data_IF_363271431877
#
_entry.id   IF_363271431877
#
_cell.length_a   1.000
_cell.length_b   1.000
_cell.length_c   1.000
_cell.angle_alpha   90.00
_cell.angle_beta   90.00
_cell.angle_gamma   90.00
#
_symmetry.space_group_name_H-M   'P 1'
#
loop_
_entity.id
_entity.type
_entity.pdbx_description
1 polymer ?
#
# COMPACT_ATOMS: atom_id res chain seq x y z
N UNK A 1 -27.68 -44.31 8.04
CA UNK A 1 -27.14 -42.99 7.49
C UNK A 1 -25.69 -42.52 7.60
N UNK A 2 -24.13 -42.66 6.76
CA UNK A 2 -22.94 -42.30 6.95
C UNK A 2 -23.21 -40.98 7.44
N UNK A 3 -22.52 -40.80 8.70
CA UNK A 3 -21.63 -39.74 9.02
C UNK A 3 -21.24 -38.47 7.79
N UNK A 4 -21.86 -37.58 7.00
CA UNK A 4 -20.95 -36.69 6.35
C UNK A 4 -19.73 -36.40 6.67
N UNK A 5 -18.75 -36.92 6.18
CA UNK A 5 -17.24 -36.00 6.35
C UNK A 5 -17.25 -34.88 5.99
N UNK A 6 -17.48 -33.87 6.79
CA UNK A 6 -17.33 -32.68 6.22
C UNK A 6 -15.77 -31.88 6.55
N UNK A 7 -15.51 -30.99 5.63
CA UNK A 7 -13.93 -30.47 5.49
C UNK A 7 -14.03 -29.70 6.63
N UNK A 8 -13.03 -29.72 7.34
CA UNK A 8 -12.75 -28.78 8.51
C UNK A 8 -11.64 -27.31 7.72
N UNK A 9 -12.48 -26.49 7.77
CA UNK A 9 -11.63 -25.19 7.32
C UNK A 9 -10.81 -24.60 8.42
N UNK A 10 -9.76 -23.86 8.53
CA UNK A 10 -8.87 -23.15 9.09
C UNK A 10 -9.55 -21.75 9.42
N UNK A 11 -8.71 -21.37 10.56
CA UNK A 11 -9.62 -19.49 10.72
C UNK A 11 -9.51 -18.71 9.39
N UNK A 12 -8.89 -18.52 8.27
CA UNK A 12 -8.62 -18.11 7.31
C UNK A 12 -9.41 -18.53 6.25
N UNK A 13 -10.66 -19.66 6.63
CA UNK A 13 -11.33 -20.23 5.88
C UNK A 13 -10.92 -21.63 4.29
N UNK A 14 -9.35 -21.75 4.82
CA UNK A 14 -8.83 -22.61 4.02
C UNK A 14 -8.77 -23.82 4.70
N UNK A 15 -9.02 -24.43 3.24
CA UNK A 15 -9.18 -26.07 3.89
C UNK A 15 -7.96 -26.60 3.14
N UNK A 16 -6.87 -27.46 3.24
CA UNK A 16 -5.72 -28.15 3.08
C UNK A 16 -6.11 -29.70 2.64
N UNK A 17 -6.36 -30.53 2.26
CA UNK A 17 -6.46 -31.84 2.15
C UNK A 17 -5.12 -32.34 3.37
N UNK A 18 -4.13 -32.16 2.86
CA UNK A 18 -3.24 -32.48 4.08
C UNK A 18 -3.45 -32.72 5.99
N UNK A 19 -4.09 -31.74 5.53
CA UNK A 19 -4.63 -31.34 7.19
C UNK A 19 -6.44 -31.70 7.46
N UNK A 20 -6.56 -32.57 6.88
CA UNK A 20 -7.75 -33.44 7.38
C UNK A 20 -7.37 -34.67 8.11
N UNK A 21 -7.37 -35.02 8.80
CA UNK A 21 -6.41 -35.97 9.81
C UNK A 21 -7.33 -37.01 10.49
N UNK A 22 -8.59 -36.34 10.53
CA UNK A 22 -9.93 -37.05 11.07
C UNK A 22 -10.30 -38.12 9.55
N UNK A 23 -10.06 -37.97 8.77
CA UNK A 23 -10.66 -38.85 7.34
C UNK A 23 -9.19 -39.31 6.60
N UNK A 24 -9.74 -40.49 5.44
CA UNK A 24 -8.48 -41.01 4.76
C UNK A 24 -8.67 -39.64 3.27
N UNK A 25 -7.09 -39.88 3.14
CA UNK A 25 -6.51 -38.81 1.76
C UNK A 25 -7.91 -38.07 0.64
N UNK A 26 -8.35 -39.89 0.50
CA UNK A 26 -8.96 -40.20 -0.92
C UNK A 26 -10.35 -39.78 -0.46
N UNK A 27 -11.17 -40.10 1.42
CA UNK A 27 -11.91 -39.22 1.65
C UNK A 27 -12.01 -37.73 1.69
N UNK A 28 -11.05 -36.86 1.95
CA UNK A 28 -11.00 -35.55 1.98
C UNK A 28 -11.01 -34.99 0.61
N UNK A 29 -10.19 -35.74 -0.48
CA UNK A 29 -10.18 -35.02 -2.05
C UNK A 29 -11.35 -34.76 -2.47
N UNK A 30 -12.26 -36.12 -2.34
CA UNK A 30 -13.82 -36.25 -2.91
C UNK A 30 -14.69 -35.51 -1.85
N UNK A 31 -14.46 -34.77 -0.23
CA UNK A 31 -15.51 -34.26 0.38
C UNK A 31 -14.74 -32.59 -0.53
N UNK A 32 -13.43 -32.43 -0.72
CA UNK A 32 -13.15 -31.36 -1.45
C UNK A 32 -14.29 -30.92 -2.46
N UNK A 33 -13.44 -32.04 -3.35
CA UNK A 33 -14.42 -31.95 -4.72
C UNK A 33 -16.14 -31.59 -4.69
N UNK A 34 -16.91 -32.53 -3.83
CA UNK A 34 -17.94 -32.20 -3.44
C UNK A 34 -18.28 -30.75 -3.30
N UNK A 35 -17.66 -30.16 -2.16
CA UNK A 35 -18.04 -29.02 -2.00
C UNK A 35 -17.91 -27.88 -2.66
N UNK A 36 -16.85 -28.31 -3.74
CA UNK A 36 -16.52 -27.92 -4.93
C UNK A 36 -17.84 -27.43 -5.80
N UNK A 37 -18.11 -28.37 -6.03
CA UNK A 37 -19.42 -28.81 -7.59
C UNK A 37 -20.57 -28.30 -6.67
N UNK A 38 -20.75 -28.25 -4.95
CA UNK A 38 -22.43 -27.54 -4.70
C UNK A 38 -21.90 -26.20 -4.34
N UNK A 39 -20.64 -25.54 -4.99
CA UNK A 39 -20.43 -24.02 -4.29
C UNK A 39 -20.20 -23.56 -3.14
N UNK A 40 -20.14 -24.17 -2.24
CA UNK A 40 -19.52 -24.13 -0.70
C UNK A 40 -18.19 -23.74 -0.81
N UNK A 41 -17.51 -24.11 -1.71
CA UNK A 41 -15.91 -23.81 -1.10
C UNK A 41 -15.80 -22.91 -3.21
N UNK A 42 -14.24 -23.05 -3.40
CA UNK A 42 -13.72 -22.45 -4.52
C UNK A 42 -12.26 -22.96 -4.37
N UNK A 43 -12.09 -23.81 -5.38
CA UNK A 43 -10.12 -24.55 -5.52
C UNK A 43 -9.54 -23.40 -5.88
N UNK A 44 -8.37 -23.43 -4.81
CA UNK A 44 -7.08 -22.69 -5.39
C UNK A 44 -6.15 -23.29 -6.01
N UNK A 45 -5.63 -24.53 -5.39
CA UNK A 45 -5.31 -25.80 -6.34
C UNK A 45 -5.25 -27.32 -5.86
N UNK A 46 -4.64 -27.85 -6.74
CA UNK A 46 -4.79 -29.72 -5.98
C UNK A 46 -5.05 -29.76 -4.38
N UNK A 47 -5.48 -30.01 -4.13
CA UNK A 47 -6.03 -30.43 -2.86
C UNK A 47 -5.99 -29.44 -1.72
N UNK A 48 -6.58 -27.55 -1.89
CA UNK A 48 -6.64 -26.90 -1.41
C UNK A 48 -7.76 -26.09 -2.08
N UNK A 49 -8.86 -25.50 -1.02
CA UNK A 49 -10.23 -24.78 -1.37
C UNK A 49 -10.22 -23.88 -0.34
N UNK A 50 -11.08 -22.63 -0.55
CA UNK A 50 -11.39 -21.65 -0.01
C UNK A 50 -12.67 -21.89 0.59
N UNK A 51 -13.66 -21.59 1.42
CA UNK A 51 -14.60 -21.35 1.85
C UNK A 51 -15.55 -20.17 0.68
N UNK A 52 -16.42 -20.66 0.08
CA UNK A 52 -16.73 -19.44 -1.10
C UNK A 52 -17.21 -18.52 -0.23
N UNK A 53 -17.55 -17.95 0.54
CA UNK A 53 -18.23 -16.94 1.54
C UNK A 53 -17.05 -16.34 1.60
N UNK A 54 -15.98 -16.51 1.48
CA UNK A 54 -14.47 -15.85 2.04
C UNK A 54 -13.67 -15.78 0.42
N UNK A 55 -14.44 -15.73 -0.39
CA UNK A 55 -13.72 -15.64 -1.69
C UNK A 55 -14.15 -14.37 -2.60
N UNK A 56 -13.29 -13.56 -2.74
CA UNK A 56 -14.09 -11.88 -3.50
C UNK A 56 -14.20 -12.87 -5.14
N UNK A 57 -15.46 -13.06 -5.34
CA UNK A 57 -15.68 -13.84 -6.76
C UNK A 57 -15.82 -12.87 -7.56
N UNK A 58 -14.64 -12.77 -9.19
CA UNK A 58 -14.53 -11.97 -10.31
C UNK A 58 -16.36 -11.81 -10.62
N UNK A 59 -17.35 -12.54 -10.67
CA UNK A 59 -18.70 -12.07 -10.45
C UNK A 59 -19.27 -10.90 -10.13
N UNK A 60 -18.95 -10.41 -8.69
CA UNK A 60 -19.48 -9.89 -7.71
C UNK A 60 -18.63 -8.29 -8.20
N UNK A 61 -17.65 -8.41 -8.84
CA UNK A 61 -16.65 -7.20 -9.11
C UNK A 61 -16.05 -6.95 -10.41
N UNK A 62 -16.86 -7.08 -11.44
CA UNK A 62 -16.37 -7.22 -12.81
C UNK A 62 -15.71 -6.06 -13.34
N UNK A 63 -15.68 -5.15 -12.54
CA UNK A 63 -14.76 -3.89 -13.38
C UNK A 63 -14.49 -2.82 -11.96
N UNK A 64 -13.44 -1.86 -12.48
CA UNK A 64 -13.16 -0.82 -11.34
C UNK A 64 -12.10 -1.31 -10.22
N UNK A 65 -12.51 0.06 -9.52
CA UNK A 65 -11.53 -0.45 -8.01
C UNK A 65 -11.71 -1.69 -7.39
N UNK A 66 -13.46 -1.63 -7.59
CA UNK A 66 -13.49 -2.50 -6.18
C UNK A 66 -12.90 -4.03 -6.82
N UNK A 67 -12.82 -4.03 -8.42
CA UNK A 67 -12.69 -5.80 -9.34
C UNK A 67 -10.77 -5.73 -8.52
N UNK A 68 -10.49 -4.29 -8.87
CA UNK A 68 -8.54 -4.51 -8.51
C UNK A 68 -8.29 -4.45 -6.95
N UNK A 69 -9.48 -4.41 -6.06
CA UNK A 69 -9.18 -4.44 -4.72
C UNK A 69 -9.61 -6.28 -4.48
N UNK A 70 -10.71 -6.73 -5.54
CA UNK A 70 -10.87 -8.55 -5.52
C UNK A 70 -9.89 -9.23 -5.73
N UNK A 71 -8.92 -8.66 -7.06
CA UNK A 71 -8.14 -9.42 -7.21
C UNK A 71 -6.67 -9.36 -6.42
N UNK A 72 -6.33 -8.47 -5.80
CA UNK A 72 -5.16 -8.48 -4.81
C UNK A 72 -5.84 -9.02 -3.57
N UNK A 73 -7.15 -9.33 -2.95
CA UNK A 73 -7.61 -10.15 -2.40
C UNK A 73 -7.39 -11.17 -1.93
N UNK A 74 -7.91 -11.89 -3.34
CA UNK A 74 -7.59 -13.12 -4.22
C UNK A 74 -6.03 -13.71 -4.06
N UNK A 75 -5.38 -12.53 -4.55
CA UNK A 75 -3.83 -13.41 -4.80
C UNK A 75 -3.41 -13.16 -3.24
N UNK A 76 -3.50 -12.32 -2.13
CA UNK A 76 -3.48 -12.25 -0.81
C UNK A 76 -3.46 -13.55 -0.26
N UNK A 77 -4.79 -14.34 -0.33
CA UNK A 77 -5.54 -16.13 -0.08
C UNK A 77 -4.42 -16.84 -0.67
N UNK A 78 -4.33 -16.61 -2.11
CA UNK A 78 -3.22 -18.07 -2.70
C UNK A 78 -2.09 -17.58 -2.26
N UNK A 79 -1.07 -16.86 -1.64
CA UNK A 79 -0.47 -16.73 -1.07
C UNK A 79 -0.39 -17.08 -0.07
N UNK A 80 -1.30 -17.15 1.35
CA UNK A 80 -1.41 -17.56 2.57
C UNK A 80 -1.68 -18.90 2.32
N UNK A 81 -2.36 -20.00 1.34
CA UNK A 81 -2.94 -20.67 0.88
C UNK A 81 -1.59 -21.43 0.51
N UNK A 82 -0.69 -21.12 -0.32
CA UNK A 82 0.68 -21.38 -0.95
C UNK A 82 1.44 -21.24 0.21
N UNK A 83 1.87 -20.66 1.17
CA UNK A 83 2.97 -20.66 2.09
C UNK A 83 2.49 -22.01 3.13
N UNK A 84 1.12 -21.83 3.76
CA UNK A 84 0.32 -22.99 4.26
C UNK A 84 1.03 -24.01 3.52
N UNK A 85 0.89 -24.72 2.63
CA UNK A 85 0.77 -25.89 1.83
C UNK A 85 2.58 -26.08 2.01
N UNK A 86 3.27 -25.43 2.05
CA UNK A 86 4.66 -25.70 1.99
C UNK A 86 5.57 -24.81 3.65
N UNK A 87 5.10 -25.20 4.55
CA UNK A 87 5.68 -24.81 5.21
C UNK A 87 7.03 -24.08 5.65
N UNK A 88 8.01 -25.48 4.71
CA UNK A 88 9.48 -24.85 4.59
C UNK A 88 9.85 -24.01 3.72
N UNK A 89 8.98 -23.13 3.33
CA UNK A 89 9.35 -22.02 2.68
C UNK A 89 8.97 -20.52 2.92
N UNK A 90 9.07 -19.59 2.65
CA UNK A 90 8.94 -18.11 2.84
C UNK A 90 8.19 -17.55 1.67
N UNK A 91 6.86 -16.73 1.75
CA UNK A 91 7.15 -15.56 0.90
C UNK A 91 7.72 -14.18 1.12
N UNK A 92 8.24 -14.13 -0.36
CA UNK A 92 9.41 -12.73 -0.20
C UNK A 92 8.64 -11.96 -1.66
N UNK A 93 9.26 -10.86 -1.56
CA UNK A 93 9.57 -9.77 -2.47
C UNK A 93 7.43 -9.54 -2.24
N UNK A 94 7.25 -9.13 -3.77
CA UNK A 94 5.59 -8.91 -4.04
C UNK A 94 4.75 -9.50 -3.32
N UNK A 95 5.10 -11.01 -3.06
CA UNK A 95 3.93 -12.03 -2.57
C UNK A 95 3.75 -11.78 -0.95
N UNK A 96 5.10 -11.59 -0.07
CA UNK A 96 5.19 -10.96 1.10
C UNK A 96 4.00 -9.61 0.93
N UNK A 97 4.30 -8.49 -0.18
CA UNK A 97 4.09 -7.09 0.30
C UNK A 97 2.33 -7.33 0.38
N UNK A 98 1.86 -8.49 -0.46
CA UNK A 98 0.56 -8.72 -0.05
C UNK A 98 0.10 -9.19 0.76
N UNK A 99 0.82 -9.96 1.25
CA UNK A 99 0.47 -10.59 2.91
C UNK A 99 0.27 -9.56 3.76
N UNK A 100 1.61 -8.87 4.24
CA UNK A 100 1.62 -8.04 4.76
C UNK A 100 0.11 -6.78 4.57
N UNK A 101 -0.36 -6.74 3.21
CA UNK A 101 -1.46 -5.31 3.00
C UNK A 101 -0.53 -4.27 2.51
N UNK A 102 0.78 -4.41 1.99
CA UNK A 102 1.31 -2.99 1.44
C UNK A 102 0.47 -2.90 0.30
N UNK A 103 0.68 -1.51 -0.37
CA UNK A 103 0.12 -0.88 -1.38
C UNK A 103 0.87 -1.50 -2.40
N UNK A 104 0.46 -2.34 -3.51
CA UNK A 104 0.81 -2.78 -4.59
C UNK A 104 0.00 -1.28 -5.67
N UNK A 105 0.66 -1.01 -6.93
CA UNK A 105 0.36 -0.48 -7.90
C UNK A 105 -0.40 -1.20 -9.35
N UNK A 106 0.52 -2.38 -9.13
CA UNK A 106 0.03 -3.78 -9.82
C UNK A 106 0.00 -4.98 -9.34
N UNK A 107 -0.75 -5.99 -9.84
CA UNK A 107 -0.71 -7.16 -9.36
C UNK A 107 0.65 -8.05 -9.62
N UNK A 108 1.52 -8.69 -9.74
CA UNK A 108 2.02 -8.83 -10.62
C UNK A 108 1.87 -10.62 -10.88
N UNK A 109 2.11 -10.90 -12.14
CA UNK A 109 1.41 -12.43 -12.91
C UNK A 109 2.39 -13.45 -12.33
N UNK A 110 3.60 -12.81 -11.59
CA UNK A 110 4.36 -14.43 -10.71
C UNK A 110 4.71 -13.54 -9.42
N UNK A 111 4.21 -14.60 -8.43
CA UNK A 111 4.44 -14.49 -6.87
C UNK A 111 5.87 -15.39 -6.49
N UNK A 112 6.62 -14.63 -5.36
CA UNK A 112 7.74 -15.36 -5.02
C UNK A 112 7.20 -16.30 -3.67
N UNK A 113 8.17 -17.59 -3.30
CA UNK A 113 7.36 -18.60 -2.39
C UNK A 113 9.24 -19.30 -2.41
N UNK A 114 10.24 -18.23 -1.48
CA UNK A 114 11.61 -18.93 -1.84
C UNK A 114 11.50 -19.62 -0.68
N UNK A 115 12.61 -20.81 -0.43
CA UNK A 115 13.32 -21.29 0.42
C UNK A 115 14.39 -21.35 0.86
N UNK A 116 14.71 -21.14 2.10
CA UNK A 116 15.69 -20.45 2.66
C UNK A 116 17.48 -21.53 2.57
N UNK A 117 16.82 -22.67 2.32
CA UNK A 117 17.59 -23.30 1.64
C UNK A 117 18.18 -23.97 0.46
N UNK A 118 19.20 -24.01 -0.41
CA UNK A 118 19.49 -23.99 -1.95
C UNK A 118 18.59 -25.28 -2.22
N UNK A 119 17.81 -24.95 -3.54
CA UNK A 119 17.07 -26.02 -4.02
C UNK A 119 16.48 -25.64 -5.35
N UNK A 120 16.33 -26.29 -6.48
CA UNK A 120 15.99 -26.19 -7.74
C UNK A 120 14.68 -25.43 -7.96
N UNK A 121 14.40 -24.24 -8.87
CA UNK A 121 13.47 -23.34 -8.74
C UNK A 121 12.42 -24.37 -9.30
N UNK A 122 10.85 -23.91 -9.40
CA UNK A 122 9.79 -24.62 -10.00
C UNK A 122 8.80 -23.47 -10.16
N UNK A 123 7.80 -23.95 -10.68
CA UNK A 123 6.64 -23.14 -10.64
C UNK A 123 5.51 -23.96 -10.47
N UNK A 124 4.52 -23.09 -10.00
CA UNK A 124 3.23 -23.63 -9.81
C UNK A 124 2.27 -22.68 -10.31
N UNK A 125 0.96 -22.73 -10.74
CA UNK A 125 -0.34 -21.80 -10.99
C UNK A 125 -1.73 -22.42 -10.13
N UNK A 126 -2.35 -21.57 -9.69
CA UNK A 126 -3.21 -21.97 -8.92
C UNK A 126 -4.87 -21.86 -10.06
N UNK A 127 -5.27 -22.25 -9.60
CA UNK A 127 -6.53 -22.30 -10.36
C UNK A 127 -7.23 -20.75 -11.27
N UNK A 128 -6.75 -19.79 -10.17
CA UNK A 128 -7.04 -18.55 -11.17
C UNK A 128 -5.99 -17.90 -12.08
N UNK A 129 -4.97 -18.80 -11.94
CA UNK A 129 -3.98 -18.29 -13.21
C UNK A 129 -2.97 -18.12 -12.27
N UNK A 130 -2.93 -17.55 -11.32
CA UNK A 130 -1.74 -16.66 -10.51
C UNK A 130 -0.60 -17.63 -10.60
N UNK A 131 0.76 -17.43 -11.00
CA UNK A 131 1.89 -17.81 -10.51
C UNK A 131 2.78 -17.93 -9.47
N UNK A 132 3.34 -18.67 -9.53
CA UNK A 132 3.99 -19.07 -7.67
C UNK A 132 5.71 -19.35 -8.28
N UNK A 133 6.46 -18.39 -8.10
CA UNK A 133 7.65 -18.94 -8.55
C UNK A 133 8.42 -19.30 -7.00
N UNK A 134 8.60 -21.03 -7.19
CA UNK A 134 9.32 -21.50 -6.01
C UNK A 134 10.77 -21.62 -6.08
N UNK A 135 12.00 -20.31 -5.85
CA UNK A 135 12.73 -20.57 -5.78
C UNK A 135 13.92 -20.45 -4.66
N UNK A 136 14.97 -20.29 -4.42
CA UNK A 136 16.03 -19.71 -3.05
C UNK A 136 15.94 -18.31 -2.66
N UNK A 137 16.18 -18.21 -1.55
CA UNK A 137 16.28 -17.00 -0.89
C UNK A 137 16.98 -16.97 -0.15
N UNK A 138 18.59 -16.02 0.14
CA UNK A 138 19.38 -16.20 1.35
C UNK A 138 18.29 -15.52 2.33
N UNK A 139 18.04 -15.84 3.71
CA UNK A 139 17.46 -15.20 4.30
C UNK A 139 18.17 -16.10 5.53
N UNK A 140 18.39 -15.07 6.52
CA UNK A 140 18.55 -15.35 8.39
C UNK A 140 18.02 -16.78 8.76
N UNK A 141 18.33 -17.46 8.87
CA UNK A 141 17.48 -19.37 9.12
C UNK A 141 18.79 -19.47 9.89
N UNK A 142 17.78 -20.53 10.81
CA UNK A 142 18.37 -21.87 11.49
C UNK A 142 19.68 -22.71 10.92
N UNK A 143 20.67 -22.45 11.08
CA UNK A 143 21.39 -23.85 10.64
C UNK A 143 21.44 -24.78 10.75
N UNK A 144 20.87 -25.26 12.22
CA UNK A 144 20.33 -26.35 12.74
C UNK A 144 18.67 -27.16 12.13
N UNK A 145 19.09 -28.55 11.27
CA UNK A 145 17.65 -28.60 11.19
C UNK A 145 17.07 -29.71 12.08
N UNK A 146 17.87 -30.20 12.79
CA UNK A 146 17.70 -31.54 13.89
C UNK A 146 16.97 -31.03 14.82
N UNK A 147 16.39 -29.77 15.69
CA UNK A 147 15.30 -29.26 15.92
C UNK A 147 14.06 -29.24 15.56
N UNK A 148 12.84 -30.02 15.63
CA UNK A 148 11.58 -30.95 15.11
C UNK A 148 10.85 -29.27 14.72
N UNK A 149 11.19 -27.87 15.43
CA UNK A 149 10.60 -26.23 15.23
C UNK A 149 11.77 -25.48 14.32
N UNK A 150 11.28 -25.03 13.45
CA UNK A 150 11.40 -23.58 12.71
C UNK A 150 11.32 -22.82 13.48
N UNK A 151 11.66 -21.87 13.79
CA UNK A 151 11.37 -20.50 14.92
C UNK A 151 10.68 -20.55 13.87
N UNK A 152 9.25 -19.56 14.88
CA UNK A 152 8.36 -19.01 13.76
C UNK A 152 8.74 -17.47 13.44
N UNK A 153 9.71 -16.90 13.89
CA UNK A 153 10.19 -15.57 13.62
C UNK A 153 11.85 -15.58 13.67
N UNK A 154 12.05 -14.64 12.42
CA UNK A 154 14.08 -14.72 12.33
C UNK A 154 13.78 -13.54 12.02
N UNK A 155 14.88 -12.51 12.23
CA UNK A 155 15.31 -11.11 11.82
C UNK A 155 14.87 -10.79 10.58
N UNK A 156 14.67 -11.86 9.38
CA UNK A 156 14.43 -11.84 8.04
C UNK A 156 12.58 -12.24 7.92
N UNK A 157 12.11 -12.98 8.75
CA UNK A 157 10.77 -13.74 8.85
C UNK A 157 9.66 -13.40 10.14
N UNK A 158 9.13 -13.49 9.75
CA UNK A 158 7.77 -13.93 10.38
C UNK A 158 6.54 -14.78 9.96
N UNK A 159 5.61 -14.82 10.98
CA UNK A 159 3.98 -15.53 10.09
C UNK A 159 3.03 -14.80 10.20
N UNK A 160 2.44 -14.54 9.66
CA UNK A 160 0.78 -13.74 9.22
C UNK A 160 -0.25 -14.97 9.09
N UNK A 161 -1.19 -14.79 9.42
CA UNK A 161 -1.87 -15.46 8.93
C UNK A 161 -1.96 -17.39 8.70
N UNK A 162 -0.61 -17.58 9.10
CA UNK A 162 -0.31 -18.87 9.44
C UNK A 162 0.81 -19.19 8.07
N UNK A 163 1.17 -18.22 7.65
CA UNK A 163 2.42 -18.14 6.44
C UNK A 163 3.59 -17.42 6.97
N UNK A 164 4.51 -18.04 6.51
CA UNK A 164 5.91 -17.87 6.79
C UNK A 164 5.93 -16.53 5.76
N UNK A 165 6.18 -15.28 6.10
CA UNK A 165 6.76 -14.33 5.53
C UNK A 165 7.74 -13.59 5.50
N UNK A 166 8.60 -13.07 4.43
CA UNK A 166 9.72 -12.06 5.29
C UNK A 166 9.10 -10.55 5.78
N UNK A 167 9.98 -10.07 6.62
CA UNK A 167 9.83 -9.04 7.78
C UNK A 167 9.48 -7.74 6.64
N UNK A 168 8.39 -6.92 6.72
CA UNK A 168 8.33 -5.49 6.27
C UNK A 168 9.43 -5.04 5.75
N UNK A 169 10.52 -4.63 6.86
CA UNK A 169 11.81 -4.52 6.14
C UNK A 169 12.13 -4.73 5.14
N UNK A 170 12.06 -6.13 5.27
CA UNK A 170 13.23 -7.03 4.16
C UNK A 170 12.49 -6.77 2.96
N UNK A 171 11.30 -7.03 3.24
CA UNK A 171 10.37 -7.15 1.80
C UNK A 171 10.29 -5.96 1.04
N UNK A 172 10.42 -4.88 1.51
CA UNK A 172 10.70 -3.20 1.61
C UNK A 172 12.28 -2.93 0.38
N UNK A 173 12.87 -3.77 1.38
CA UNK A 173 14.60 -3.53 0.84
C UNK A 173 14.78 -4.54 -0.29
N UNK A 174 14.09 -5.72 -0.18
CA UNK A 174 14.49 -6.43 -1.43
C UNK A 174 13.57 -6.77 -2.96
N UNK A 175 12.60 -5.73 -1.98
CA UNK A 175 11.65 -5.26 -3.54
C UNK A 175 12.26 -3.87 -4.13
N UNK A 176 12.77 -2.97 -3.53
CA UNK A 176 13.76 -1.93 -4.03
C UNK A 176 15.07 -2.40 -4.53
N UNK A 177 15.71 -3.26 -4.60
CA UNK A 177 16.55 -4.25 -4.55
C UNK A 177 17.12 -4.65 -5.92
N UNK A 178 15.43 -5.04 -6.15
CA UNK A 178 15.21 -5.72 -7.55
C UNK A 178 14.77 -4.94 -8.30
N UNK A 179 15.02 -3.38 -8.21
CA UNK A 179 14.86 -2.23 -9.28
C UNK A 179 15.95 -2.43 -9.74
N UNK A 180 16.17 -2.01 -11.00
CA UNK A 180 17.19 -1.78 -12.03
C UNK A 180 17.67 -0.37 -11.58
N UNK A 181 18.86 -0.18 -11.81
CA UNK A 181 19.57 1.46 -11.63
C UNK A 181 19.42 1.53 -13.11
N UNK A 182 17.93 2.96 -12.35
CA UNK A 182 17.73 3.62 -14.04
C UNK A 182 18.68 5.24 -14.44
N UNK A 183 19.10 4.56 -16.09
CA UNK A 183 19.52 6.09 -16.69
C UNK A 183 18.96 7.36 -16.25
N UNK A 184 19.22 8.54 -16.65
CA UNK A 184 18.74 9.42 -17.33
C UNK A 184 17.73 9.37 -18.49
N UNK A 185 18.49 8.83 -19.57
CA UNK A 185 17.60 8.70 -20.44
C UNK A 185 16.16 7.61 -20.24
N UNK A 186 16.36 6.14 -19.34
CA UNK A 186 15.68 5.54 -18.87
C UNK A 186 14.76 6.28 -17.77
N UNK A 187 14.79 6.87 -17.38
CA UNK A 187 14.22 7.13 -15.95
C UNK A 187 12.49 7.73 -16.13
N UNK A 188 12.39 8.08 -17.23
CA UNK A 188 11.35 8.57 -18.04
C UNK A 188 10.89 8.01 -19.00
N UNK A 189 10.80 6.42 -18.82
CA UNK A 189 10.01 5.65 -19.30
C UNK A 189 9.49 5.26 -18.11
N UNK A 190 7.71 4.98 -18.38
CA UNK A 190 6.64 5.06 -17.67
C UNK A 190 6.96 3.51 -17.41
N UNK A 191 7.08 2.37 -17.69
CA UNK A 191 7.41 1.18 -16.47
C UNK A 191 8.58 1.74 -16.01
N UNK A 192 9.71 2.27 -15.76
CA UNK A 192 10.78 2.63 -14.79
C UNK A 192 10.04 3.04 -13.99
N UNK A 193 9.40 4.27 -14.25
CA UNK A 193 8.83 5.21 -13.28
C UNK A 193 7.54 4.82 -12.41
N UNK A 194 7.19 3.97 -12.99
CA UNK A 194 6.01 3.04 -12.31
C UNK A 194 6.38 2.24 -11.16
N UNK A 195 7.53 1.45 -11.62
CA UNK A 195 8.32 0.40 -10.45
C UNK A 195 9.10 1.11 -9.00
N UNK A 196 9.91 2.72 -9.49
CA UNK A 196 10.24 3.22 -8.75
C UNK A 196 9.38 3.79 -7.72
N UNK A 197 7.99 4.33 -8.37
CA UNK A 197 7.00 5.25 -7.51
C UNK A 197 6.20 3.76 -6.78
N UNK A 198 6.17 2.78 -7.23
CA UNK A 198 5.80 1.23 -6.66
C UNK A 198 6.66 1.06 -5.19
N UNK A 199 7.78 0.92 -5.34
CA UNK A 199 8.92 0.68 -4.29
C UNK A 199 8.89 1.90 -3.42
N UNK A 200 8.65 3.08 -3.70
CA UNK A 200 8.76 4.13 -2.65
C UNK A 200 7.25 4.26 -1.90
N UNK A 201 6.38 3.99 -2.45
CA UNK A 201 4.74 3.64 -2.29
C UNK A 201 4.76 2.50 -0.82
N UNK A 202 5.62 1.58 -1.11
CA UNK A 202 5.56 0.42 -0.18
C UNK A 202 7.06 1.04 0.97
N UNK A 203 7.51 1.73 0.96
CA UNK A 203 8.60 2.27 1.48
C UNK A 203 8.05 3.18 2.34
N UNK A 204 7.03 4.05 1.79
CA UNK A 204 6.12 4.90 2.78
C UNK A 204 5.37 4.23 3.57
N UNK A 205 4.70 3.16 2.89
CA UNK A 205 3.35 2.42 3.53
C UNK A 205 4.26 2.07 4.55
N UNK A 206 5.47 1.37 4.83
CA UNK A 206 5.98 0.52 6.02
C UNK A 206 6.29 1.55 7.11
N UNK A 207 6.53 2.53 7.15
CA UNK A 207 7.00 3.76 7.29
C UNK A 207 6.04 4.32 8.33
N UNK A 208 4.61 4.43 7.91
CA UNK A 208 3.44 5.06 7.96
C UNK A 208 2.20 4.07 8.65
N UNK A 209 3.07 2.79 8.61
CA UNK A 209 1.85 1.72 9.57
C UNK A 209 0.60 1.54 8.39
N UNK A 210 -0.09 0.83 8.65
CA UNK A 210 -1.06 0.02 7.55
C UNK A 210 -2.63 0.91 7.80
N UNK A 211 -2.70 1.99 7.29
CA UNK A 211 -4.43 2.41 7.16
C UNK A 211 -4.85 2.39 5.59
N UNK A 212 -5.07 0.88 5.09
CA UNK A 212 -5.49 0.53 4.34
C UNK A 212 -4.82 0.36 2.74
N UNK A 213 -4.94 -0.53 1.74
CA UNK A 213 -4.62 -1.01 0.58
C UNK A 213 -5.52 -0.03 -0.30
N UNK A 214 -5.07 0.81 -1.05
CA UNK A 214 -5.62 1.33 -2.58
C UNK A 214 -7.31 1.90 -2.14
N UNK A 215 -6.69 2.96 -1.48
CA UNK A 215 -7.36 4.18 -1.46
C UNK A 215 -8.96 4.93 -0.09
N UNK A 216 -8.78 3.82 0.93
CA UNK A 216 -9.18 4.17 2.24
C UNK A 216 -8.17 3.69 3.25
N UNK A 217 -7.88 4.31 3.71
CA UNK A 217 -8.56 5.08 5.17
C UNK A 217 -7.20 6.07 5.10
N UNK A 218 -7.86 7.43 4.88
CA UNK A 218 -6.87 8.64 5.91
C UNK A 218 -6.88 7.86 7.05
N UNK A 219 -5.69 7.72 7.68
CA UNK A 219 -5.41 7.72 9.11
C UNK A 219 -6.69 7.06 10.22
N UNK A 220 -6.91 5.83 10.80
CA UNK A 220 -7.24 5.24 11.87
C UNK A 220 -5.97 5.57 12.79
N UNK A 221 -5.81 5.96 13.45
CA UNK A 221 -5.12 6.65 14.36
C UNK A 221 -4.82 5.33 15.22
N UNK A 222 -4.13 4.77 15.22
CA UNK A 222 -3.14 3.54 16.67
C UNK A 222 -2.80 4.13 18.18
N UNK A 223 -2.42 5.91 17.49
CA UNK A 223 -2.39 7.07 18.67
C UNK A 223 -3.27 7.29 19.13
N UNK A 224 -3.81 7.67 20.07
CA UNK A 224 -4.56 9.11 20.38
C UNK A 224 -4.06 10.26 19.88
N UNK A 225 -5.29 10.82 19.02
CA UNK A 225 -4.92 12.01 18.56
C UNK A 225 -4.05 12.92 19.52
N UNK A 226 -2.98 13.34 19.18
CA UNK A 226 -2.15 14.18 20.38
C UNK A 226 -3.06 15.18 20.61
N UNK A 227 -4.40 15.23 20.10
CA UNK A 227 -5.31 16.62 20.11
C UNK A 227 -6.60 16.14 20.29
N UNK A 228 -7.31 16.51 21.62
CA UNK A 228 -8.71 15.91 21.83
C UNK A 228 -10.02 16.86 21.41
N UNK A 229 -9.60 17.39 20.15
CA UNK A 229 -10.85 18.37 19.90
C UNK A 229 -10.45 18.98 17.74
N UNK A 230 -10.00 18.21 17.40
CA UNK A 230 -10.34 17.66 15.67
C UNK A 230 -11.40 16.88 15.77
N UNK A 231 -12.36 18.12 14.68
CA UNK A 231 -13.51 17.75 14.05
C UNK A 231 -13.03 16.21 13.03
N UNK A 232 -14.07 15.23 12.97
CA UNK A 232 -13.84 14.03 12.69
C UNK A 232 -13.75 14.52 11.36
N UNK A 233 -12.57 13.73 10.73
CA UNK A 233 -12.13 13.56 9.38
C UNK A 233 -13.38 13.10 8.76
N UNK A 234 -14.13 13.27 7.48
CA UNK A 234 -15.28 12.51 7.38
C UNK A 234 -15.01 11.18 7.15
N UNK A 235 -16.33 10.75 8.06
CA UNK A 235 -16.02 9.21 7.96
C UNK A 235 -16.39 8.56 6.81
N UNK A 236 -15.59 8.25 5.95
CA UNK A 236 -15.65 7.57 4.74
C UNK A 236 -16.70 6.05 5.02
N UNK A 237 -17.73 6.23 4.15
CA UNK A 237 -18.65 5.05 3.85
C UNK A 237 -17.52 3.80 3.72
N UNK A 238 -17.51 2.82 4.50
CA UNK A 238 -16.74 1.70 5.13
C UNK A 238 -16.51 0.96 3.34
N UNK A 239 -16.17 1.15 2.21
CA UNK A 239 -15.76 0.72 1.41
C UNK A 239 -15.10 -0.15 0.73
N UNK A 240 -14.35 -0.65 1.79
CA UNK A 240 -13.28 -1.81 1.88
C UNK A 240 -14.24 -3.14 1.61
N UNK A 241 -13.71 -4.04 1.02
CA UNK A 241 -13.93 -5.36 1.13
C UNK A 241 -13.46 -6.25 2.51
N UNK A 242 -13.12 -4.95 3.38
CA UNK A 242 -12.72 -5.72 4.50
C UNK A 242 -13.98 -6.26 5.43
N UNK A 243 -15.01 -5.17 5.43
CA UNK A 243 -16.72 -5.89 6.02
C UNK A 243 -17.41 -6.92 5.48
N UNK A 244 -17.10 -7.58 4.28
CA UNK A 244 -17.89 -8.16 3.25
C UNK A 244 -16.68 -9.25 3.72
N UNK A 245 -15.62 -9.59 3.65
CA UNK A 245 -14.58 -10.41 4.02
C UNK A 245 -13.57 -10.24 5.46
N UNK A 246 -13.97 -10.14 6.61
CA UNK A 246 -13.09 -9.45 7.32
C UNK A 246 -11.80 -10.18 7.89
N UNK A 247 -11.91 -11.66 7.48
CA UNK A 247 -11.23 -12.70 7.68
C UNK A 247 -9.81 -12.36 7.08
N UNK A 248 -10.32 -11.77 5.68
CA UNK A 248 -8.89 -11.76 4.90
C UNK A 248 -8.56 -9.96 4.77
N UNK A 249 -9.11 -9.03 5.38
CA UNK A 249 -8.88 -7.74 5.59
C UNK A 249 -6.61 -8.32 5.80
N UNK A 250 -5.73 -7.51 5.70
CA UNK A 250 -4.58 -7.92 6.16
C UNK A 250 -4.63 -7.19 7.42
N UNK A 251 -3.97 -8.04 8.41
CA UNK A 251 -3.58 -7.62 9.68
C UNK A 251 -2.90 -6.34 10.16
N UNK A 252 -3.29 -4.95 10.16
CA UNK A 252 -2.79 -3.69 10.35
C UNK A 252 -1.15 -4.23 10.99
N UNK A 253 -0.31 -3.63 10.25
CA UNK A 253 0.93 -3.46 10.63
C UNK A 253 1.58 -2.40 11.48
N UNK A 254 2.24 -2.53 12.45
CA UNK A 254 2.61 -1.03 12.97
C UNK A 254 3.70 -0.48 12.46
N UNK A 255 3.98 0.56 12.32
CA UNK A 255 4.89 1.96 11.84
C UNK A 255 5.92 1.02 11.92
N UNK A 256 7.12 0.91 10.92
CA UNK A 256 8.13 0.83 11.33
C UNK A 256 9.38 2.13 11.34
N UNK A 257 10.67 1.64 11.41
CA UNK A 257 11.15 2.71 11.70
C UNK A 257 12.40 2.51 10.55
N UNK A 258 13.26 4.16 9.61
CA UNK A 258 13.74 3.68 8.89
C UNK A 258 15.09 2.96 8.77
N UNK A 259 15.42 2.75 10.69
CA UNK A 259 16.37 2.31 10.81
C UNK A 259 16.59 0.95 10.77
N UNK A 260 14.96 0.43 10.68
CA UNK A 260 14.75 -0.82 10.37
C UNK A 260 15.12 -1.86 9.03
N UNK A 261 15.30 -0.80 8.05
CA UNK A 261 16.23 -1.34 6.92
C UNK A 261 17.36 -1.53 6.47
N UNK A 262 18.53 -0.73 7.89
CA UNK A 262 19.73 -1.01 7.93
C UNK A 262 20.09 -2.45 7.63
N UNK A 263 19.94 -3.28 8.56
CA UNK A 263 20.36 -4.88 8.59
C UNK A 263 19.81 -5.46 7.44
N UNK A 264 19.37 -4.88 6.20
CA UNK A 264 19.13 -5.90 5.24
C UNK A 264 19.23 -5.12 3.98
N UNK A 265 20.40 -3.77 3.90
CA UNK A 265 20.82 -3.19 2.98
C UNK A 265 22.01 -3.96 2.17
N UNK A 266 23.07 -4.43 2.57
CA UNK A 266 24.02 -5.37 2.34
C UNK A 266 23.65 -6.57 2.18
N UNK A 267 24.18 -7.41 1.22
CA UNK A 267 24.14 -8.85 1.20
C UNK A 267 25.27 -9.40 1.99
N UNK A 268 25.20 -10.72 2.08
CA UNK A 268 25.90 -11.76 2.72
C UNK A 268 27.58 -11.55 2.51
N UNK A 269 27.76 -10.65 1.34
CA UNK A 269 29.28 -10.11 0.83
C UNK A 269 29.45 -8.88 1.35
N UNK A 270 28.73 -8.20 2.23
CA UNK A 270 28.88 -6.70 2.78
C UNK A 270 28.44 -5.88 1.18
N UNK A 271 28.13 -6.27 0.07
CA UNK A 271 28.13 -5.44 -0.57
C UNK A 271 26.22 -4.77 -1.00
N UNK A 272 26.06 -3.39 -1.09
CA UNK A 272 25.01 -2.71 -1.27
C UNK A 272 24.05 -3.60 -2.05
N UNK A 273 23.16 -3.75 -2.00
CA UNK A 273 21.71 -4.45 -2.76
C UNK A 273 21.03 -3.44 -3.47
N UNK A 274 21.05 -3.95 -4.75
CA UNK A 274 20.63 -3.14 -6.13
C UNK A 274 21.06 -1.56 -6.04
N UNK A 275 20.65 -0.80 -7.49
CA UNK A 275 21.09 0.00 -8.06
C UNK A 275 20.08 1.51 -7.37
N UNK A 276 18.61 1.14 -6.70
CA UNK A 276 17.94 2.84 -6.47
C UNK A 276 17.22 2.42 -4.90
N UNK A 277 18.37 1.17 -4.42
CA UNK A 277 17.58 1.19 -3.26
C UNK A 277 17.87 2.45 -1.88
N UNK A 278 19.13 3.20 -1.88
CA UNK A 278 19.36 3.74 -1.04
C UNK A 278 18.84 4.96 -1.59
N UNK A 279 18.14 5.40 -3.11
CA UNK A 279 17.27 6.36 -3.52
C UNK A 279 16.31 6.54 -2.78
N UNK A 280 15.58 5.64 -2.99
CA UNK A 280 14.22 4.48 -2.25
C UNK A 280 13.91 4.65 -1.34
N UNK A 281 14.89 4.62 -0.25
CA UNK A 281 14.61 4.60 1.46
C UNK A 281 15.21 6.04 1.60
N UNK A 282 15.69 6.73 1.21
CA UNK A 282 16.26 8.16 1.31
C UNK A 282 15.05 9.03 1.31
N UNK A 283 14.44 8.71 0.11
CA UNK A 283 13.23 9.39 0.05
C UNK A 283 11.83 9.31 0.62
N UNK A 284 11.79 7.71 1.13
CA UNK A 284 10.76 7.03 2.12
C UNK A 284 10.87 8.70 3.62
N UNK A 285 9.46 8.28 3.67
CA UNK A 285 9.00 9.11 4.79
C UNK A 285 7.34 8.68 4.87
N UNK A 286 6.91 8.69 6.75
CA UNK A 286 5.72 8.35 6.78
C UNK A 286 4.43 9.31 6.39
N UNK A 287 5.13 10.79 5.80
CA UNK A 287 3.98 11.64 5.27
C UNK A 287 3.13 11.42 4.22
N UNK A 288 3.39 10.75 3.41
CA UNK A 288 2.22 10.37 2.41
C UNK A 288 0.92 9.68 2.66
N UNK A 289 0.08 10.52 3.43
CA UNK A 289 -1.33 9.29 3.72
C UNK A 289 -1.68 8.45 2.50
N UNK A 290 -1.27 8.63 1.22
CA UNK A 290 -1.79 7.75 0.02
C UNK A 290 -0.78 7.29 -0.16
N UNK A 291 -1.33 5.99 -1.37
CA UNK A 291 -0.29 5.53 -2.44
C UNK A 291 0.22 6.76 -3.59
N UNK A 292 -1.07 7.86 -4.08
CA UNK A 292 -1.01 8.48 -4.96
C UNK A 292 -0.20 9.75 -4.47
N UNK A 293 -0.05 9.78 -3.17
CA UNK A 293 0.93 10.94 -2.61
C UNK A 293 2.11 10.33 -3.01
N UNK A 294 2.18 9.23 -2.47
CA UNK A 294 3.96 8.61 -2.50
C UNK A 294 4.22 8.62 -4.27
N UNK A 295 3.40 8.30 -4.95
CA UNK A 295 3.51 8.47 -6.20
C UNK A 295 3.42 9.40 -7.32
N UNK A 296 3.17 10.85 -6.28
CA UNK A 296 3.50 12.25 -6.76
C UNK A 296 4.80 12.35 -6.38
N UNK A 297 4.86 11.95 -4.68
CA UNK A 297 6.51 12.35 -4.63
C UNK A 297 7.50 11.51 -5.48
N UNK A 298 7.41 10.72 -6.35
CA UNK A 298 8.05 9.95 -7.10
C UNK A 298 8.39 10.87 -8.41
N UNK A 299 7.66 11.58 -8.80
CA UNK A 299 7.44 11.94 -9.76
C UNK A 299 7.91 13.56 -9.26
N UNK A 300 8.29 14.15 -8.36
CA UNK A 300 8.67 15.19 -8.01
C UNK A 300 10.07 15.34 -7.75
N UNK A 301 10.96 14.27 -7.31
CA UNK A 301 12.33 13.81 -7.35
C UNK A 301 12.36 13.39 -8.62
N UNK A 302 12.09 12.89 -9.92
CA UNK A 302 12.41 12.85 -11.13
C UNK A 302 12.51 14.25 -11.64
N UNK A 303 11.25 14.62 -11.60
CA UNK A 303 11.35 16.11 -12.21
C UNK A 303 12.69 17.35 -11.09
N UNK A 304 13.40 16.34 -10.52
CA UNK A 304 14.15 17.63 -9.86
C UNK A 304 14.18 18.42 -8.88
N UNK A 305 13.01 18.03 -8.36
CA UNK A 305 12.50 19.50 -7.74
C UNK A 305 12.53 19.76 -6.82
N UNK A 306 12.54 20.55 -5.80
CA UNK A 306 12.65 20.69 -3.90
C UNK A 306 10.72 20.80 -3.88
N UNK A 307 10.66 20.17 -2.86
CA UNK A 307 9.04 20.28 -2.86
C UNK A 307 9.35 20.00 -0.84
N UNK A 308 8.47 20.54 -0.03
CA UNK A 308 7.97 19.98 1.19
C UNK A 308 6.60 18.97 1.16
N UNK A 309 6.62 18.26 1.96
CA UNK A 309 5.06 17.15 2.29
C UNK A 309 4.02 17.87 3.15
N UNK A 310 2.80 17.53 3.31
CA UNK A 310 1.94 18.02 4.42
C UNK A 310 2.16 19.01 5.36
N UNK A 311 2.87 20.29 4.14
CA UNK A 311 3.14 21.38 5.17
C UNK A 311 1.49 22.20 5.43
N UNK A 312 1.75 23.08 6.31
CA UNK A 312 0.27 23.55 6.81
C UNK A 312 0.00 25.34 6.64
N UNK A 313 -0.58 25.53 5.82
CA UNK A 313 -0.35 27.35 5.46
C UNK A 313 -1.27 27.75 6.51
N UNK A 314 -1.13 28.97 6.73
CA UNK A 314 -2.11 30.23 7.73
C UNK A 314 -1.61 31.35 6.97
N UNK A 315 -2.94 32.23 7.01
CA UNK A 315 -3.09 33.73 6.49
C UNK A 315 -2.24 34.45 7.44
N UNK A 316 -2.46 35.23 6.68
CA UNK A 316 -1.74 36.61 7.42
C UNK A 316 -1.97 37.43 9.02
N UNK A 317 -2.85 36.71 9.57
CA UNK A 317 -3.57 36.34 11.09
C UNK A 317 -2.75 35.53 11.49
N UNK A 318 -2.29 34.27 10.73
CA UNK A 318 -1.80 33.23 11.43
C UNK A 318 -2.90 32.26 11.47
N UNK A 319 -3.83 32.19 11.00
CA UNK A 319 -5.20 31.51 10.88
C UNK A 319 -4.63 30.29 9.93
N UNK A 320 -4.35 28.75 10.29
CA UNK A 320 -4.80 27.70 9.72
C UNK A 320 -6.02 27.51 8.53
N UNK A 321 -5.45 27.95 7.09
CA UNK A 321 -6.11 27.76 6.28
C UNK A 321 -6.27 26.07 5.61
N UNK A 322 -4.77 25.25 5.57
CA UNK A 322 -5.17 23.97 4.97
C UNK A 322 -3.83 23.31 5.22
N UNK A 323 -4.34 22.03 5.66
CA UNK A 323 -3.18 20.90 5.11
C UNK A 323 -3.10 20.80 4.20
N UNK A 324 -1.61 20.90 2.95
CA UNK A 324 -1.63 20.18 1.57
C UNK A 324 -1.09 19.36 1.17
N UNK A 325 -1.04 18.52 0.44
CA UNK A 325 -0.30 17.59 -0.19
C UNK A 325 1.24 17.43 -0.26
N UNK A 326 1.70 18.33 -1.10
CA UNK A 326 2.92 19.08 -1.30
C UNK A 326 2.95 20.18 -1.50
N UNK A 327 4.07 21.86 -1.33
CA UNK A 327 4.38 22.58 -1.65
C UNK A 327 5.73 22.42 -2.24
N UNK A 328 5.75 23.28 -2.80
CA UNK A 328 6.67 23.85 -3.91
C UNK A 328 7.50 25.41 -3.68
N UNK A 329 8.09 25.66 -2.42
CA UNK A 329 8.22 26.80 -1.70
C UNK A 329 8.70 28.01 -3.00
N UNK A 330 9.81 27.71 -3.47
CA UNK A 330 10.04 28.59 -4.32
C UNK A 330 9.66 28.62 -5.77
N UNK A 331 8.34 28.13 -6.18
CA UNK A 331 7.46 28.57 -7.12
C UNK A 331 5.92 28.75 -6.12
N UNK A 332 6.12 28.88 -5.22
CA UNK A 332 4.30 29.14 -4.69
C UNK A 332 3.44 28.46 -4.98
N UNK A 333 3.71 27.02 -5.66
CA UNK A 333 2.90 25.72 -6.30
C UNK A 333 2.81 24.98 -4.89
N UNK A 334 1.24 24.47 -4.87
CA UNK A 334 0.57 23.24 -4.06
C UNK A 334 0.29 22.45 -4.83
N UNK A 335 0.59 21.39 -4.43
CA UNK A 335 0.16 20.43 -5.35
C UNK A 335 -0.56 19.22 -4.65
N UNK A 336 -1.87 19.19 -5.14
CA UNK A 336 -3.05 18.18 -4.61
C UNK A 336 -3.00 16.90 -4.93
N UNK A 337 -3.00 15.73 -4.13
CA UNK A 337 -3.78 14.60 -5.36
C UNK A 337 -4.68 13.95 -4.82
N UNK A 338 -5.93 14.39 -5.74
CA UNK A 338 -7.56 14.05 -5.89
C UNK A 338 -7.25 12.20 -6.30
N UNK A 339 -7.51 11.69 -5.56
CA UNK A 339 -7.89 9.93 -5.46
C UNK A 339 -9.05 9.81 -6.47
N UNK A 340 -9.17 8.50 -7.12
CA UNK A 340 -10.10 7.99 -7.66
C UNK A 340 -11.64 8.07 -6.99
N UNK A 341 -11.52 7.85 -5.83
CA UNK A 341 -12.68 7.31 -5.30
C UNK A 341 -13.41 8.74 -5.29
N UNK A 342 -13.34 9.85 -4.97
CA UNK A 342 -13.35 11.20 -4.90
C UNK A 342 -14.70 11.45 -5.56
N UNK A 343 -15.00 10.71 -6.90
CA UNK A 343 -15.82 11.13 -7.66
C UNK A 343 -16.45 9.90 -8.34
N UNK A 344 -15.88 8.12 -7.83
CA UNK A 344 -16.66 7.45 -7.98
C UNK A 344 -18.16 7.03 -7.69
N UNK A 345 -19.37 7.27 -8.26
CA UNK A 345 -20.74 7.03 -7.69
C UNK A 345 -21.00 5.16 -7.35
N UNK A 346 -20.83 5.49 -5.83
CA UNK A 346 -21.34 3.73 -5.30
C UNK A 346 -22.76 3.68 -6.04
N UNK A 347 -22.31 2.52 -6.82
CA UNK A 347 -23.92 1.64 -7.43
C UNK A 347 -23.42 0.42 -6.17
N UNK A 348 -24.40 0.03 -5.68
CA UNK A 348 -24.73 -1.11 -4.85
C UNK A 348 -24.70 -0.52 -3.30
N UNK A 349 -26.07 0.27 -2.71
CA UNK A 349 -26.74 0.05 -2.09
C UNK A 349 -28.10 0.22 -1.51
N UNK A 350 -29.13 0.35 -2.43
CA UNK A 350 -30.72 0.72 -2.33
C UNK A 350 -31.31 0.85 -0.83
N UNK A 351 -30.73 0.91 0.03
CA UNK A 351 -30.87 1.43 1.47
C UNK A 351 -30.22 2.51 1.93
N UNK A 352 -28.93 2.37 1.76
CA UNK A 352 -28.01 3.46 2.45
C UNK A 352 -29.11 4.83 1.76
N UNK A 353 -29.32 5.67 3.17
CA UNK A 353 -29.54 7.07 3.38
C UNK A 353 -28.35 7.44 2.65
N UNK A 354 -28.47 8.72 2.05
CA UNK A 354 -27.29 9.62 1.13
C UNK A 354 -26.02 9.27 1.30
N UNK A 355 -25.26 8.79 0.69
CA UNK A 355 -24.11 8.70 0.45
C UNK A 355 -23.80 10.55 1.28
N UNK A 356 -22.99 10.40 2.22
CA UNK A 356 -22.37 11.95 2.76
C UNK A 356 -20.98 12.13 1.75
N UNK A 357 -21.32 12.33 0.33
CA UNK A 357 -20.51 12.72 -0.39
C UNK A 357 -19.11 13.52 0.08
N UNK A 358 -17.91 14.07 -0.38
CA UNK A 358 -17.04 15.51 0.36
C UNK A 358 -17.69 16.54 0.13
N UNK A 359 -18.30 17.55 0.96
CA UNK A 359 -19.04 18.68 0.42
C UNK A 359 -18.01 18.95 -1.06
N UNK A 360 -18.08 19.39 -2.08
CA UNK A 360 -17.55 19.89 -3.00
C UNK A 360 -17.30 21.29 -3.17
N UNK A 361 -18.18 21.82 -2.26
CA UNK A 361 -17.90 23.54 -2.40
C UNK A 361 -17.08 23.80 -0.97
N UNK A 362 -16.70 23.00 -0.18
CA UNK A 362 -16.17 22.78 0.84
C UNK A 362 -14.05 22.83 0.60
N UNK A 363 -13.87 21.81 -0.76
CA UNK A 363 -12.66 21.43 -1.03
C UNK A 363 -12.35 23.07 -2.35
N UNK A 364 -13.85 23.63 -3.03
CA UNK A 364 -13.56 24.49 -3.71
C UNK A 364 -13.12 26.10 -3.25
N UNK A 365 -13.89 26.10 -1.63
CA UNK A 365 -13.61 27.35 -0.58
C UNK A 365 -12.38 27.45 0.08
N UNK A 366 -11.78 26.08 -0.55
CA UNK A 366 -10.35 26.02 0.33
C UNK A 366 -9.09 26.15 -0.75
N UNK A 367 -9.54 25.87 -1.95
CA UNK A 367 -8.94 26.13 -3.21
C UNK A 367 -8.57 27.67 -3.64
N UNK A 368 -9.69 28.45 -3.38
CA UNK A 368 -10.14 30.02 -3.52
C UNK A 368 -9.08 30.80 -2.04
N UNK A 369 -8.78 30.01 -1.33
CA UNK A 369 -8.23 30.83 0.07
C UNK A 369 -7.01 30.79 -0.13
N UNK A 370 -6.18 29.41 -0.61
CA UNK A 370 -4.91 29.59 -0.41
C UNK A 370 -4.55 30.17 -2.16
N UNK A 371 -5.30 30.36 -2.93
CA UNK A 371 -5.21 31.09 -4.42
C UNK A 371 -5.47 32.80 -4.11
N UNK A 372 -5.98 32.99 -2.84
CA UNK A 372 -5.90 34.46 -2.40
C UNK A 372 -4.77 34.86 -1.69
N UNK A 373 -4.12 33.91 -1.11
CA UNK A 373 -2.51 34.29 -0.71
C UNK A 373 -1.70 33.92 -1.64
N UNK A 374 -1.50 33.81 -2.62
CA UNK A 374 -0.79 33.67 -3.77
C UNK A 374 -0.30 32.54 -3.99
N UNK A 375 -0.78 31.57 -3.62
CA UNK A 375 -0.62 30.21 -4.14
C UNK A 375 -1.22 29.71 -5.62
N UNK A 376 -0.64 29.15 -6.19
CA UNK A 376 -1.04 28.06 -7.36
C UNK A 376 -0.90 26.89 -7.10
N UNK A 377 -2.17 26.44 -6.84
CA UNK A 377 -2.91 25.28 -6.88
C UNK A 377 -3.01 24.37 -7.90
N UNK A 378 -2.05 22.84 -8.11
CA UNK A 378 -2.52 22.30 -8.83
C UNK A 378 -3.19 20.76 -8.53
N UNK A 379 -4.25 20.64 -8.87
CA UNK A 379 -4.76 19.36 -8.70
C UNK A 379 -4.20 18.26 -10.01
N UNK A 380 -3.34 17.17 -9.14
CA UNK A 380 -2.91 15.97 -9.98
C UNK A 380 -4.26 14.87 -9.82
N UNK A 381 -4.40 13.57 -11.23
CA UNK A 381 -4.76 12.77 -11.23
C UNK A 381 -4.19 11.47 -11.27
N UNK A 382 -4.52 10.43 -10.80
CA UNK A 382 -3.96 9.33 -11.19
C UNK A 382 -3.42 8.76 -12.86
N UNK A 383 -4.72 9.48 -13.36
CA UNK A 383 -4.06 9.02 -15.23
C UNK A 383 -3.32 9.99 -15.54
N UNK A 384 -2.88 11.21 -14.96
CA UNK A 384 -2.40 12.38 -15.57
C UNK A 384 -0.83 12.29 -14.92
N UNK A 385 -0.44 11.37 -13.89
CA UNK A 385 0.88 10.57 -13.46
C UNK A 385 1.72 9.94 -14.48
N UNK A 386 0.84 8.55 -15.31
CA UNK A 386 0.87 7.98 -15.59
C UNK A 386 0.84 8.39 -17.38
N UNK A 387 0.04 9.42 -17.67
CA UNK A 387 0.24 9.77 -19.20
C UNK A 387 1.13 10.95 -19.41
N UNK A 388 1.90 11.40 -18.41
CA UNK A 388 2.66 12.51 -18.75
C UNK A 388 2.20 14.03 -18.44
N UNK A 389 0.94 13.75 -18.39
CA UNK A 389 0.35 15.26 -18.22
C UNK A 389 -0.01 15.90 -16.79
N UNK A 390 0.39 15.12 -15.85
CA UNK A 390 1.01 15.67 -14.38
C UNK A 390 2.08 16.22 -14.74
N UNK A 391 3.34 15.71 -15.31
CA UNK A 391 4.78 16.26 -15.13
C UNK A 391 4.50 17.45 -15.98
N UNK A 392 4.14 17.96 -17.06
CA UNK A 392 3.88 18.81 -18.39
C UNK A 392 3.36 19.41 -17.71
N UNK A 393 1.65 19.88 -16.55
CA UNK A 393 1.43 21.01 -16.10
C UNK A 393 2.44 21.29 -14.97
N UNK A 394 3.06 20.22 -14.29
CA UNK A 394 4.00 20.80 -12.93
C UNK A 394 5.06 21.95 -13.69
N UNK A 395 5.97 21.38 -14.85
CA UNK A 395 6.99 21.86 -15.49
C UNK A 395 6.00 23.27 -16.11
N UNK A 396 4.91 23.18 -16.41
CA UNK A 396 4.47 24.30 -17.32
C UNK A 396 4.44 25.76 -16.15
N UNK A 397 3.56 24.82 -15.02
CA UNK A 397 3.47 26.22 -13.84
C UNK A 397 4.73 26.91 -13.53
N UNK A 398 5.86 25.94 -13.10
CA UNK A 398 7.20 26.35 -12.78
C UNK A 398 7.81 27.45 -13.81
N UNK A 399 7.84 27.43 -15.02
CA UNK A 399 8.06 28.24 -16.12
C UNK A 399 7.26 29.86 -15.74
N UNK A 400 6.12 29.74 -15.69
CA UNK A 400 5.07 30.65 -15.71
C UNK A 400 5.65 31.55 -14.73
N UNK A 401 5.93 30.98 -13.42
CA UNK A 401 6.50 31.44 -12.09
C UNK A 401 7.33 32.03 -12.40
N UNK A 402 8.09 31.56 -13.07
CA UNK A 402 9.87 32.22 -13.12
C UNK A 402 10.05 33.18 -13.96
N UNK A 403 9.19 33.15 -15.46
CA UNK A 403 8.10 34.12 -16.48
C UNK A 403 8.27 35.45 -15.75
N UNK A 404 7.61 35.77 -14.90
CA UNK A 404 6.54 36.48 -13.73
C UNK A 404 7.87 36.75 -12.84
N UNK A 405 8.81 36.52 -12.93
CA UNK A 405 9.80 36.82 -11.03
C UNK A 405 9.18 38.47 -10.65
N UNK A 406 8.39 38.68 -9.89
CA UNK A 406 7.87 39.77 -8.99
C UNK A 406 8.81 40.06 -7.85
N UNK A 407 9.39 40.37 -7.47
CA UNK A 407 10.01 40.07 -5.78
C UNK A 407 8.75 40.60 -4.87
N UNK A 408 7.57 41.54 -5.21
CA UNK A 408 6.88 41.48 -4.30
C UNK A 408 5.35 40.18 -4.69
N UNK A 409 5.69 39.66 -5.22
CA UNK A 409 4.42 38.38 -5.77
C UNK A 409 4.85 37.35 -4.68
N UNK A 410 5.05 37.21 -3.38
CA UNK A 410 5.13 36.69 -2.52
C UNK A 410 3.87 35.90 -1.97
N UNK A 411 3.31 34.75 -1.53
CA UNK A 411 2.52 34.62 -0.79
C UNK A 411 2.10 35.27 0.49
N UNK A 412 1.17 35.62 0.44
CA UNK A 412 0.91 36.59 1.78
C UNK A 412 0.58 35.95 3.01
N UNK A 413 0.37 34.85 2.67
CA UNK A 413 0.98 34.03 4.21
C UNK A 413 1.90 33.43 4.50
N UNK A 414 2.00 32.48 5.72
CA UNK A 414 3.22 31.55 6.18
C UNK A 414 3.13 30.03 5.57
N UNK A 415 4.25 29.15 5.80
CA UNK A 415 4.12 27.85 6.14
C UNK A 415 4.77 27.82 7.28
N UNK A 416 4.20 26.24 7.58
CA UNK A 416 5.32 25.57 8.41
C UNK A 416 5.15 24.01 7.82
N UNK A 417 6.77 23.57 8.23
CA UNK A 417 6.87 22.02 7.94
C UNK A 417 5.99 21.20 8.56
N UNK A 418 5.66 19.90 8.12
CA UNK A 418 4.77 19.11 8.89
C UNK A 418 5.21 18.43 10.84
N UNK A 419 6.90 18.59 10.20
CA UNK A 419 7.45 18.39 11.43
C UNK A 419 8.15 19.68 12.71
N UNK A 420 7.60 20.88 11.58
CA UNK A 420 7.62 22.00 12.98
C UNK A 420 6.48 23.05 13.15
N UNK A 421 5.68 22.47 12.58
CA UNK A 421 3.90 22.85 12.98
C UNK A 421 3.51 22.90 14.06
N UNK A 422 3.05 24.00 14.60
CA UNK A 422 2.44 24.00 15.95
C UNK A 422 1.42 22.80 16.24
N UNK A 423 0.64 23.62 17.18
CA UNK A 423 -1.05 22.91 17.47
C UNK A 423 -2.11 23.98 16.85
N UNK A 424 -3.15 23.80 16.37
CA UNK A 424 -3.85 24.47 15.83
C UNK A 424 -4.18 25.83 17.01
N UNK A 425 -4.33 25.32 17.88
CA UNK A 425 -5.07 26.58 19.36
C UNK A 425 -3.23 27.20 19.02
N UNK A 426 -2.62 27.22 18.82
CA UNK A 426 -1.22 27.72 19.14
C UNK A 426 -1.10 28.76 18.18
N UNK A 427 -1.70 28.51 17.36
CA UNK A 427 -1.57 29.67 15.76
C UNK A 427 -2.99 31.12 16.05
N UNK A 428 -3.65 30.64 17.22
CA UNK A 428 -4.85 31.08 17.54
C UNK A 428 -3.72 32.81 18.00
N UNK A 429 -2.94 32.41 19.18
CA UNK A 429 -1.79 33.29 20.00
C UNK A 429 -1.53 34.46 19.40
N UNK A 430 -1.47 34.69 17.90
CA UNK A 430 -0.95 35.59 17.06
C UNK A 430 -1.90 36.67 16.64
N UNK A 431 -2.96 36.16 17.30
CA UNK A 431 -4.63 37.43 17.07
C UNK A 431 -4.19 38.45 17.97
N UNK A 432 -3.73 38.14 19.69
CA UNK A 432 -3.45 38.90 20.39
C UNK A 432 -2.10 39.73 20.73
N UNK A 433 -1.16 39.98 19.44
CA UNK A 433 0.06 40.48 19.90
C UNK A 433 0.56 41.46 18.41
N UNK A 434 -0.94 41.75 17.73
CA UNK A 434 -0.46 42.57 16.44
C UNK A 434 -1.66 44.01 16.79
#
# INVERSE_FOLDING_TARGET
>A
MAKRSDIVFNSQGIAHVKNQKHVSYRTAIRAIQRAVSDGRAVSLTRGICIDSQQWPSTSDYPDGILATKAAHARARIECIAMAQAHPDRVLTGHAAALVHGLPLLDLPNTLSLSSPTKRASTRRTTTSGQQFHLNYAALSWPSDRTTAQIPDTTPDVTVIDGARVTTIARTVVDIAAAQPQPTEDTRRQLHVFRRFAEALSLADASLRGNTGTLGVEGTLAGTSPMWPGAPARFNPPEWSTNRDHPNLAPQRHSPISSADFLPHLRDSRGALRGGCTIEILTAASPLSDSVFESATKALLIELRVSFVQQPRIVDESGLLVARVDFLLPQFSIIIECDGRIKYEPSTFDPSASEPTAADPWNDRRRDFRLTNLGYRVIHLTWAGLFDGSAAAAIRKAIRSTQAHYDYNARPRGRWFDASTALPREAYQRFRDAA
#
